data_IF_596288656585
#
_entry.id   IF_596288656585
#
_cell.length_a   1.000
_cell.length_b   1.000
_cell.length_c   1.000
_cell.angle_alpha   90.00
_cell.angle_beta   90.00
_cell.angle_gamma   90.00
#
_symmetry.space_group_name_H-M   'P 1'
#
loop_
_entity.id
_entity.type
_entity.pdbx_description
1 polymer ?
#
# COMPACT_ATOMS: atom_id res chain seq x y z
N UNK A 1 20.26 -1.54 -30.47
CA UNK A 1 19.95 -1.32 -29.01
C UNK A 1 20.66 -1.76 -27.77
N UNK A 2 21.65 -1.52 -27.04
CA UNK A 2 22.41 -2.34 -25.93
C UNK A 2 21.22 -2.71 -24.94
N UNK A 3 20.91 -3.89 -24.71
CA UNK A 3 20.15 -4.51 -23.80
C UNK A 3 20.71 -4.10 -22.04
N UNK A 4 20.09 -2.56 -21.44
CA UNK A 4 20.63 -2.76 -20.04
C UNK A 4 20.92 -3.50 -19.69
N UNK A 5 21.97 -3.62 -18.54
CA UNK A 5 22.24 -4.88 -17.51
C UNK A 5 21.60 -4.14 -16.22
N UNK A 6 21.83 -5.36 -15.29
CA UNK A 6 20.89 -5.21 -14.28
C UNK A 6 21.59 -4.08 -13.41
N UNK A 7 22.98 -4.21 -12.99
CA UNK A 7 23.72 -3.27 -12.87
C UNK A 7 24.00 -1.83 -13.45
N UNK A 8 22.98 -1.23 -14.27
CA UNK A 8 23.17 0.32 -14.88
C UNK A 8 21.71 1.00 -14.23
N UNK A 9 21.10 0.88 -13.15
CA UNK A 9 20.18 0.96 -12.27
C UNK A 9 20.32 1.51 -10.68
N UNK A 10 20.36 2.67 -10.96
CA UNK A 10 20.36 2.87 -9.00
C UNK A 10 19.42 1.89 -7.91
N UNK A 11 19.52 1.83 -6.80
CA UNK A 11 18.61 1.46 -5.68
C UNK A 11 17.06 1.58 -5.74
N UNK A 12 16.89 3.12 -6.32
CA UNK A 12 15.92 3.64 -6.36
C UNK A 12 15.26 3.75 -7.34
N UNK A 13 15.69 3.38 -8.59
CA UNK A 13 15.31 3.40 -10.07
C UNK A 13 14.51 1.84 -9.96
N UNK A 14 15.94 0.65 -9.35
CA UNK A 14 15.42 -0.63 -9.28
C UNK A 14 14.20 -0.82 -8.61
N UNK A 15 13.97 -0.51 -7.29
CA UNK A 15 12.76 -0.57 -6.27
C UNK A 15 11.88 0.19 -7.07
N UNK A 16 11.55 1.29 -7.94
CA UNK A 16 10.43 2.10 -8.47
C UNK A 16 9.95 1.23 -9.33
N UNK A 17 10.52 0.47 -10.48
CA UNK A 17 10.72 -0.47 -11.29
C UNK A 17 9.99 -1.35 -11.11
N UNK A 18 10.37 -2.54 -9.93
CA UNK A 18 10.18 -3.61 -9.29
C UNK A 18 8.52 -3.44 -8.91
N UNK A 19 8.57 -2.17 -8.09
CA UNK A 19 7.05 -1.58 -7.74
C UNK A 19 6.02 -1.67 -8.49
N UNK A 20 6.44 -0.52 -9.92
CA UNK A 20 5.24 -0.38 -10.77
C UNK A 20 5.45 -2.08 -12.03
N UNK A 21 6.09 -2.29 -11.41
CA UNK A 21 6.28 -3.84 -12.09
C UNK A 21 4.84 -5.10 -11.52
N UNK A 22 5.45 -4.78 -10.41
CA UNK A 22 4.73 -6.38 -9.95
C UNK A 22 2.98 -6.24 -9.32
N UNK A 23 2.93 -7.44 -9.28
CA UNK A 23 1.12 -7.59 -9.43
C UNK A 23 0.50 -7.11 -7.86
N UNK A 24 -0.77 -6.04 -8.13
CA UNK A 24 -1.07 -5.65 -7.03
C UNK A 24 -2.32 -6.00 -6.90
N UNK A 25 -3.72 -5.26 -6.38
CA UNK A 25 -4.92 -5.96 -5.80
C UNK A 25 -5.60 -6.80 -6.90
N UNK A 26 -5.41 -6.53 -7.91
CA UNK A 26 -6.06 -7.76 -9.19
C UNK A 26 -5.04 -8.20 -9.71
N UNK A 27 -4.02 -8.58 -9.20
CA UNK A 27 -3.19 -9.80 -9.42
C UNK A 27 -2.36 -9.97 -10.57
N UNK A 28 -2.58 -8.17 -11.66
CA UNK A 28 -2.27 -8.29 -12.79
C UNK A 28 -0.86 -7.98 -12.72
N UNK A 29 0.33 -7.67 -13.53
CA UNK A 29 1.46 -7.62 -13.50
C UNK A 29 0.75 -5.80 -14.13
N UNK A 30 2.40 -5.43 -14.01
CA UNK A 30 2.08 -3.83 -14.13
C UNK A 30 0.96 -3.44 -14.44
N UNK A 31 0.20 -3.55 -12.66
CA UNK A 31 -1.20 -2.77 -12.53
C UNK A 31 -0.57 -1.47 -11.72
N UNK A 32 -1.95 -0.42 -12.36
CA UNK A 32 -1.56 0.84 -12.44
C UNK A 32 -1.49 1.18 -10.83
N UNK A 33 -0.25 2.57 -10.81
CA UNK A 33 -0.93 2.99 -9.16
C UNK A 33 -1.35 4.05 -9.37
N UNK A 34 -2.68 4.09 -8.88
CA UNK A 34 -3.66 5.55 -8.78
C UNK A 34 -3.34 6.43 -8.97
N UNK A 35 -2.51 6.73 -8.33
CA UNK A 35 -1.87 8.36 -8.10
C UNK A 35 -0.08 8.39 -7.63
N UNK A 36 0.27 9.50 -7.32
CA UNK A 36 1.36 10.05 -6.55
C UNK A 36 1.80 9.65 -5.33
N UNK A 37 0.30 10.26 -4.21
CA UNK A 37 0.37 9.68 -2.92
C UNK A 37 0.64 8.35 -3.14
N UNK A 38 -0.19 7.11 -3.87
CA UNK A 38 0.09 5.74 -3.76
C UNK A 38 1.48 5.45 -3.72
N UNK A 39 2.02 6.09 -4.47
CA UNK A 39 3.51 6.21 -5.11
C UNK A 39 4.57 6.41 -3.48
N UNK A 40 4.22 7.19 -3.40
CA UNK A 40 5.02 7.60 -1.97
C UNK A 40 4.74 7.10 -0.99
N UNK A 41 3.60 6.74 -0.54
CA UNK A 41 3.49 5.68 0.44
C UNK A 41 4.14 4.27 0.04
N UNK A 42 3.49 3.86 -0.56
CA UNK A 42 3.86 2.20 -1.10
C UNK A 42 5.74 2.26 -0.97
N UNK A 43 6.03 3.20 -1.85
CA UNK A 43 7.84 3.22 -1.85
C UNK A 43 8.36 3.69 -0.16
N UNK A 44 7.97 4.40 0.74
CA UNK A 44 7.85 4.67 2.08
C UNK A 44 7.93 3.36 2.80
N UNK A 45 6.51 2.67 2.84
CA UNK A 45 6.34 1.29 3.45
C UNK A 45 7.33 0.68 3.21
N UNK A 46 7.76 0.25 1.36
CA UNK A 46 9.15 -0.58 1.11
C UNK A 46 10.21 -0.47 1.80
N UNK A 47 10.72 0.85 2.19
CA UNK A 47 12.00 1.54 2.68
C UNK A 47 12.00 1.09 4.69
N UNK A 48 10.64 0.45 4.53
CA UNK A 48 10.48 0.08 6.24
C UNK A 48 11.19 -1.74 6.30
N UNK A 49 10.26 -1.85 5.21
CA UNK A 49 10.08 -3.18 5.14
C UNK A 49 11.59 -3.96 4.37
N UNK A 50 12.41 -3.47 3.53
CA UNK A 50 13.58 -4.37 2.95
C UNK A 50 14.73 -3.02 3.35
N UNK A 51 15.84 -3.77 3.63
CA UNK A 51 17.22 -3.12 3.96
C UNK A 51 17.55 -2.58 2.57
N UNK A 52 18.26 -1.92 1.98
CA UNK A 52 19.22 -1.51 1.05
C UNK A 52 17.90 -0.18 0.00
N UNK A 53 16.55 0.06 0.34
CA UNK A 53 16.42 1.19 -0.65
C UNK A 53 16.59 2.85 0.30
N UNK A 54 17.32 3.15 -0.85
CA UNK A 54 18.26 4.73 -0.22
C UNK A 54 17.77 6.00 -0.57
N UNK A 55 16.60 5.98 -0.86
CA UNK A 55 15.33 7.00 -0.96
C UNK A 55 14.88 7.57 -0.02
N UNK A 56 15.79 8.87 0.14
CA UNK A 56 15.69 9.81 1.77
C UNK A 56 14.06 9.75 1.77
N UNK A 57 13.09 10.25 2.55
CA UNK A 57 11.88 10.48 3.15
C UNK A 57 12.09 12.01 4.26
N UNK A 58 11.05 12.67 3.90
CA UNK A 58 10.97 14.21 4.52
C UNK A 58 9.80 13.62 5.21
N UNK A 59 9.23 14.59 6.35
CA UNK A 59 8.30 15.08 7.17
C UNK A 59 7.60 15.68 6.37
N UNK A 60 6.41 15.60 5.80
CA UNK A 60 5.55 17.17 4.77
C UNK A 60 4.51 16.86 5.28
N UNK A 61 3.73 17.51 5.31
CA UNK A 61 2.01 18.15 4.99
C UNK A 61 1.41 16.95 4.97
N UNK A 62 2.08 15.72 3.58
CA UNK A 62 0.79 14.33 3.40
C UNK A 62 1.49 13.27 3.76
N UNK A 63 2.88 13.40 5.26
CA UNK A 63 3.42 12.43 5.49
C UNK A 63 4.53 12.54 5.18
N UNK A 64 5.44 11.24 4.95
CA UNK A 64 6.51 10.96 4.45
C UNK A 64 6.69 10.92 3.06
N UNK A 65 7.42 12.17 2.21
CA UNK A 65 7.48 12.41 1.46
C UNK A 65 8.69 12.32 0.79
N UNK A 66 8.83 11.76 -0.79
CA UNK A 66 10.50 12.07 -0.98
C UNK A 66 10.31 12.84 -2.11
N UNK A 67 11.24 13.89 -2.09
CA UNK A 67 11.03 15.23 -3.54
C UNK A 67 12.30 14.18 -4.47
N UNK A 68 13.57 13.34 -4.04
CA UNK A 68 14.16 12.43 -4.87
C UNK A 68 13.21 11.46 -5.63
N UNK A 69 11.93 10.65 -4.80
CA UNK A 69 11.44 9.75 -5.55
C UNK A 69 10.16 10.64 -6.57
N UNK A 70 9.84 11.91 -6.67
CA UNK A 70 8.94 12.76 -7.55
C UNK A 70 10.04 13.29 -8.78
N UNK A 71 11.55 13.51 -8.40
CA UNK A 71 12.40 13.73 -9.66
C UNK A 71 13.16 12.56 -10.20
N UNK A 72 12.99 11.12 -9.64
CA UNK A 72 12.97 10.14 -10.12
C UNK A 72 11.68 9.68 -11.45
N UNK A 73 10.48 10.04 -10.67
CA UNK A 73 9.01 9.68 -11.49
C UNK A 73 8.94 10.39 -12.74
N UNK A 74 9.84 12.12 -12.76
CA UNK A 74 9.52 13.19 -13.80
C UNK A 74 10.37 12.35 -14.94
N UNK A 75 11.76 12.48 -14.64
CA UNK A 75 12.72 11.80 -15.29
C UNK A 75 12.47 10.82 -16.47
N UNK A 76 12.02 9.32 -15.43
CA UNK A 76 11.37 8.57 -16.26
C UNK A 76 10.29 8.30 -17.19
N UNK A 77 9.05 9.79 -16.57
CA UNK A 77 7.94 9.83 -17.99
C UNK A 77 8.46 10.48 -18.79
N UNK A 78 9.85 11.51 -18.86
CA UNK A 78 10.33 12.34 -20.06
C UNK A 78 11.08 11.49 -20.79
N UNK A 79 12.18 10.07 -20.19
CA UNK A 79 12.06 9.37 -20.89
C UNK A 79 11.55 8.14 -21.45
N UNK A 80 10.14 8.25 -21.18
CA UNK A 80 8.85 6.92 -22.11
C UNK A 80 9.08 5.81 -21.34
N UNK A 81 9.44 5.56 -20.06
CA UNK A 81 9.62 4.50 -19.32
C UNK A 81 8.55 4.31 -18.13
N UNK A 82 7.59 5.37 -17.93
CA UNK A 82 6.52 5.45 -16.96
C UNK A 82 5.40 6.15 -18.06
N UNK A 83 4.26 5.69 -18.03
CA UNK A 83 3.06 6.13 -18.83
C UNK A 83 2.36 6.68 -17.60
N UNK A 84 1.74 8.13 -17.53
CA UNK A 84 1.16 8.87 -16.68
C UNK A 84 0.17 9.57 -17.35
N UNK A 85 -1.01 9.86 -17.38
CA UNK A 85 -1.93 10.26 -18.41
C UNK A 85 -2.29 11.65 -17.99
N UNK A 86 -1.83 12.34 -16.94
CA UNK A 86 -1.75 13.12 -16.45
C UNK A 86 -0.26 14.11 -14.54
N UNK A 87 -0.61 14.70 -14.88
CA UNK A 87 0.32 15.24 -13.34
C UNK A 87 0.24 14.15 -11.91
N UNK A 88 -1.02 14.10 -12.12
CA UNK A 88 -1.65 13.50 -10.54
C UNK A 88 -2.21 11.95 -11.03
N UNK A 89 -2.13 11.62 -11.87
CA UNK A 89 -2.62 10.42 -12.82
C UNK A 89 -2.16 8.91 -12.40
N UNK A 90 -3.11 8.30 -12.93
CA UNK A 90 -2.16 6.66 -12.50
C UNK A 90 -1.15 6.33 -13.33
N UNK A 91 -0.44 6.07 -12.87
CA UNK A 91 0.88 5.61 -13.59
C UNK A 91 1.39 4.34 -13.74
N UNK A 92 1.99 3.38 -14.59
CA UNK A 92 2.40 2.30 -14.90
C UNK A 92 3.55 2.23 -15.96
N UNK A 93 4.17 0.90 -16.02
CA UNK A 93 5.40 0.93 -17.12
C UNK A 93 4.68 0.77 -18.47
N UNK A 94 5.83 1.72 -19.37
CA UNK A 94 5.82 1.47 -20.69
C UNK A 94 6.24 0.25 -21.27
N UNK A 95 6.12 0.07 -22.67
CA UNK A 95 6.21 -1.27 -23.00
C UNK A 95 7.91 -1.70 -22.86
N UNK A 96 9.01 -0.43 -22.93
CA UNK A 96 10.30 -0.52 -22.43
C UNK A 96 10.36 -0.68 -21.41
N UNK A 97 9.73 -0.01 -20.68
CA UNK A 97 9.68 0.03 -18.65
C UNK A 97 8.90 -1.44 -18.73
N UNK A 98 8.47 -2.38 -19.25
CA UNK A 98 7.84 -3.53 -19.12
C UNK A 98 9.13 -4.46 -18.77
N UNK A 99 9.73 -4.27 -19.95
CA UNK A 99 10.87 -4.83 -20.55
C UNK A 99 12.18 -5.39 -19.33
N UNK A 100 12.30 -4.12 -18.84
CA UNK A 100 13.25 -3.52 -17.94
C UNK A 100 12.56 -3.91 -16.29
N UNK A 101 11.36 -3.51 -16.30
CA UNK A 101 10.81 -4.32 -14.86
C UNK A 101 10.76 -5.75 -14.76
N UNK A 102 10.64 -6.82 -15.98
CA UNK A 102 10.41 -8.13 -15.97
C UNK A 102 11.90 -8.79 -16.00
N UNK A 103 12.64 -7.94 -16.05
CA UNK A 103 14.32 -8.18 -16.44
C UNK A 103 14.82 -8.28 -14.63
N UNK A 104 14.21 -7.05 -14.19
CA UNK A 104 14.23 -6.66 -12.76
C UNK A 104 13.93 -7.53 -11.85
N UNK A 105 12.28 -7.84 -12.26
CA UNK A 105 11.86 -9.08 -11.10
C UNK A 105 12.03 -10.39 -11.38
N UNK A 106 12.93 -10.61 -12.26
CA UNK A 106 13.56 -11.98 -12.61
C UNK A 106 14.61 -12.48 -11.61
N UNK A 107 15.80 -11.40 -11.60
CA UNK A 107 16.40 -11.19 -10.69
C UNK A 107 16.48 -10.65 -9.49
N UNK A 108 15.55 -10.40 -9.34
CA UNK A 108 15.20 -10.12 -7.83
C UNK A 108 15.11 -11.41 -6.64
N UNK A 109 14.96 -11.51 -5.55
CA UNK A 109 14.73 -12.84 -4.79
C UNK A 109 13.26 -12.71 -4.46
N UNK A 110 12.96 -13.67 -4.09
CA UNK A 110 11.48 -14.46 -3.96
C UNK A 110 11.10 -13.37 -2.90
N UNK A 111 11.62 -12.99 -1.49
CA UNK A 111 11.92 -12.23 -0.50
C UNK A 111 11.46 -10.91 -0.90
N UNK A 112 12.17 -10.59 -1.81
CA UNK A 112 11.70 -9.15 -2.40
C UNK A 112 10.63 -8.57 -3.35
N UNK A 113 10.41 -10.19 -3.75
CA UNK A 113 8.85 -10.14 -4.67
C UNK A 113 7.71 -10.15 -3.96
N UNK A 114 8.03 -10.85 -3.10
CA UNK A 114 6.51 -11.22 -2.03
C UNK A 114 6.59 -9.66 -1.47
N UNK A 115 7.77 -9.51 -0.93
CA UNK A 115 7.26 -8.21 0.37
C UNK A 115 6.60 -7.00 -1.24
N UNK A 116 7.23 -6.93 -2.19
CA UNK A 116 7.31 -5.13 -3.19
C UNK A 116 5.07 -6.02 -3.45
N UNK A 117 5.57 -7.35 -3.88
CA UNK A 117 3.65 -7.48 -4.03
C UNK A 117 2.50 -7.57 -2.78
N UNK A 118 3.03 -7.77 -1.99
CA UNK A 118 2.20 -7.49 -0.51
C UNK A 118 2.37 -5.92 -0.19
N UNK A 119 3.00 -5.11 0.00
CA UNK A 119 2.78 -3.83 0.03
C UNK A 119 2.32 -3.11 -1.39
N UNK A 120 1.98 -3.45 -2.78
CA UNK A 120 1.18 -3.28 -3.55
C UNK A 120 -0.32 -4.07 -3.23
N UNK A 121 -0.38 -5.21 -3.47
CA UNK A 121 -2.09 -5.65 -2.65
C UNK A 121 -1.98 -4.92 -1.75
N UNK A 122 -1.39 -4.90 -0.65
CA UNK A 122 -2.12 -4.32 0.38
C UNK A 122 -2.57 -2.64 0.30
N UNK A 123 -2.22 -1.94 -0.81
CA UNK A 123 -2.02 -0.55 -0.44
C UNK A 123 -2.97 0.10 -1.69
N UNK A 124 -2.82 -0.53 -2.62
CA UNK A 124 -2.81 0.11 -4.37
C UNK A 124 -4.77 -0.03 -4.56
N UNK A 125 -5.27 -0.97 -3.97
CA UNK A 125 -7.05 -0.63 -4.07
C UNK A 125 -7.62 0.39 -2.89
N UNK A 126 -7.05 0.79 -1.47
CA UNK A 126 -7.21 1.53 -0.75
C UNK A 126 -7.88 3.14 -1.26
N UNK A 127 -8.58 3.39 -0.59
CA UNK A 127 -8.94 5.29 -1.21
C UNK A 127 -8.21 5.81 -0.33
N UNK A 128 -7.98 7.53 -0.76
CA UNK A 128 -6.59 8.27 -0.13
C UNK A 128 -7.27 8.65 1.30
N UNK A 129 -8.11 8.45 1.98
CA UNK A 129 -8.70 8.52 3.39
C UNK A 129 -8.14 7.06 3.84
N UNK A 130 -8.35 5.88 3.58
CA UNK A 130 -7.44 4.51 4.14
C UNK A 130 -5.95 4.56 4.17
N UNK A 131 -5.83 5.00 2.86
CA UNK A 131 -4.05 5.00 2.84
C UNK A 131 -3.09 6.13 3.66
N UNK A 132 -3.94 7.45 4.15
CA UNK A 132 -3.61 8.67 4.74
C UNK A 132 -3.99 7.89 6.19
N UNK A 133 -5.03 7.32 6.41
CA UNK A 133 -5.19 7.04 7.77
C UNK A 133 -4.48 5.95 8.78
N UNK A 134 -4.19 4.86 7.24
CA UNK A 134 -3.36 3.92 7.94
C UNK A 134 -1.69 4.24 7.90
N UNK A 135 -1.03 5.13 7.11
CA UNK A 135 0.12 5.48 7.22
C UNK A 135 0.04 6.27 8.61
N UNK A 136 -0.36 7.39 8.96
CA UNK A 136 -0.36 8.43 9.97
C UNK A 136 -0.89 7.29 11.10
N UNK A 137 -1.32 6.41 11.28
CA UNK A 137 -1.48 5.71 12.49
C UNK A 137 -0.06 4.74 12.83
N UNK A 138 -0.17 3.97 11.50
CA UNK A 138 1.53 3.42 11.56
C UNK A 138 2.68 4.21 11.66
N UNK A 139 2.84 5.65 10.91
CA UNK A 139 3.72 5.99 11.37
C UNK A 139 3.36 7.70 11.45
N UNK A 140 3.24 7.60 13.10
CA UNK A 140 2.80 8.99 13.73
C UNK A 140 3.51 10.23 13.29
N UNK A 141 5.06 10.08 13.81
CA UNK A 141 6.01 11.42 13.25
C UNK A 141 5.95 11.91 12.20
N UNK A 142 5.63 11.16 10.68
CA UNK A 142 5.27 11.81 9.89
C UNK A 142 4.40 12.81 9.22
N UNK A 143 3.50 12.49 10.37
CA UNK A 143 1.89 13.78 10.39
C UNK A 143 2.34 14.35 11.30
N UNK A 144 3.25 14.77 12.03
CA UNK A 144 3.28 16.46 12.78
C UNK A 144 3.16 17.11 12.47
N UNK A 145 4.03 17.15 10.80
CA UNK A 145 3.77 19.11 10.27
C UNK A 145 2.22 18.91 9.26
N UNK A 146 1.48 18.16 9.55
CA UNK A 146 0.34 18.05 8.37
C UNK A 146 -0.58 18.61 8.63
N UNK A 147 -0.63 19.73 7.00
CA UNK A 147 -1.89 20.68 7.13
C UNK A 147 -3.60 19.93 7.11
N UNK A 148 -3.28 18.43 6.80
CA UNK A 148 -4.61 17.96 6.43
C UNK A 148 -4.85 16.97 8.14
N UNK A 149 -3.87 17.07 8.94
CA UNK A 149 -4.29 16.66 10.40
C UNK A 149 -5.66 16.39 10.71
N UNK A 150 -6.29 17.81 10.61
CA UNK A 150 -7.57 17.93 11.26
C UNK A 150 -8.87 17.08 10.30
N UNK A 151 -8.57 16.90 8.66
CA UNK A 151 -9.31 16.07 8.18
C UNK A 151 -8.96 14.50 8.68
N UNK A 152 -7.99 14.37 8.75
CA UNK A 152 -7.12 12.92 9.40
C UNK A 152 -8.37 12.89 10.55
N UNK A 153 -8.31 13.96 11.38
CA UNK A 153 -8.92 13.38 12.54
C UNK A 153 -10.78 13.14 12.69
N UNK A 154 -11.58 13.86 11.46
CA UNK A 154 -12.41 13.70 11.36
C UNK A 154 -13.16 12.26 10.31
N UNK A 155 -12.01 11.71 9.79
CA UNK A 155 -12.69 10.80 8.83
C UNK A 155 -11.81 9.31 9.12
N UNK A 156 -10.75 9.77 10.54
CA UNK A 156 -10.15 8.09 10.85
C UNK A 156 -10.62 7.07 11.19
N UNK A 157 -11.56 7.44 11.38
CA UNK A 157 -13.32 6.24 12.04
C UNK A 157 -13.70 5.63 11.11
N UNK A 158 -13.91 6.36 10.08
CA UNK A 158 -14.51 5.85 8.79
C UNK A 158 -13.83 4.72 8.44
N UNK A 159 -12.61 5.45 7.83
CA UNK A 159 -11.37 4.96 7.13
C UNK A 159 -10.70 3.63 8.09
N UNK A 160 -10.94 3.84 9.37
CA UNK A 160 -10.43 2.06 10.19
C UNK A 160 -11.86 1.40 9.74
N UNK A 161 -12.85 1.95 9.77
CA UNK A 161 -14.15 0.62 9.75
C UNK A 161 -13.67 -0.23 8.21
N UNK A 162 -13.83 1.05 7.28
CA UNK A 162 -13.58 0.61 6.20
C UNK A 162 -12.05 -0.29 5.99
N UNK A 163 -11.43 -0.24 6.55
CA UNK A 163 -9.80 -1.31 6.77
C UNK A 163 -10.28 -2.21 6.93
N UNK A 164 -11.03 -2.50 7.99
CA UNK A 164 -11.38 -3.28 8.81
C UNK A 164 -12.10 -4.38 7.65
N UNK A 165 -13.15 -3.75 7.60
CA UNK A 165 -14.38 -4.35 6.74
C UNK A 165 -13.58 -5.12 4.91
N UNK A 166 -12.67 -4.26 4.96
CA UNK A 166 -11.69 -5.10 3.40
C UNK A 166 -10.75 -5.74 3.79
N UNK A 167 -10.47 -6.63 4.87
CA UNK A 167 -9.57 -7.63 6.06
C UNK A 167 -8.37 -7.09 5.52
N UNK A 168 -8.06 -5.76 4.94
CA UNK A 168 -6.84 -5.30 5.29
C UNK A 168 -6.01 -5.02 6.35
N UNK A 169 -6.86 -4.94 8.08
CA UNK A 169 -6.36 -4.76 8.95
C UNK A 169 -6.83 -5.50 10.18
N UNK A 170 -6.19 -5.88 11.30
CA UNK A 170 -6.46 -6.86 12.06
C UNK A 170 -7.77 -6.02 13.24
N UNK A 171 -8.58 -6.60 14.00
CA UNK A 171 -9.66 -5.42 14.18
C UNK A 171 -8.70 -4.22 15.82
N UNK A 172 -7.50 -5.29 16.01
CA UNK A 172 -6.29 -4.23 17.18
C UNK A 172 -6.04 -3.35 16.33
N UNK A 173 -5.03 -3.35 14.94
CA UNK A 173 -4.55 -2.37 14.57
C UNK A 173 -6.05 -0.95 13.76
N UNK A 174 -6.50 -1.98 13.09
CA UNK A 174 -8.15 -0.92 13.16
C UNK A 174 -8.78 0.00 14.10
N UNK A 175 -8.31 -0.41 15.55
CA UNK A 175 -8.36 0.30 16.74
C UNK A 175 -7.92 1.28 16.62
N UNK A 176 -6.48 1.38 16.77
CA UNK A 176 -5.58 1.85 16.54
C UNK A 176 -5.35 2.87 15.35
N UNK A 177 -5.86 2.87 14.31
CA UNK A 177 -6.27 4.11 13.17
C UNK A 177 -7.30 4.93 13.74
N UNK A 178 -8.39 4.20 14.18
CA UNK A 178 -9.74 5.14 14.68
C UNK A 178 -9.29 5.66 15.81
N UNK A 179 -8.01 5.38 16.83
CA UNK A 179 -7.91 6.47 17.90
C UNK A 179 -8.65 6.03 19.38
N UNK A 180 -9.18 4.63 19.53
CA UNK A 180 -9.96 4.32 20.64
C UNK A 180 -9.59 3.06 20.80
N UNK A 181 -10.12 2.66 21.97
CA UNK A 181 -9.66 1.21 22.48
C UNK A 181 -10.71 0.35 21.84
N UNK A 182 -10.17 -1.06 21.95
CA UNK A 182 -10.84 -2.22 20.92
C UNK A 182 -12.31 -2.08 21.09
N UNK A 183 -12.23 -1.92 22.73
CA UNK A 183 -14.21 -2.17 23.01
C UNK A 183 -14.49 -0.97 22.33
N UNK A 184 -14.48 0.24 21.99
CA UNK A 184 -15.18 1.45 21.65
C UNK A 184 -15.08 0.85 20.17
N UNK A 185 -14.25 0.53 19.67
CA UNK A 185 -14.08 0.14 17.99
C UNK A 185 -15.54 -0.68 17.83
N UNK A 186 -15.36 -1.72 18.32
CA UNK A 186 -16.37 -2.73 18.38
C UNK A 186 -17.61 -2.29 18.54
N UNK A 187 -18.10 -1.35 19.31
CA UNK A 187 -18.80 -0.40 19.65
C UNK A 187 -19.68 0.13 18.21
N UNK A 188 -18.23 0.65 17.80
CA UNK A 188 -18.74 1.71 16.45
C UNK A 188 -19.10 0.42 15.15
N UNK A 189 -17.99 -0.70 15.01
CA UNK A 189 -18.50 -1.66 14.05
C UNK A 189 -20.05 -2.29 13.96
N UNK A 190 -20.59 -2.15 15.33
CA UNK A 190 -22.01 -2.34 15.37
C UNK A 190 -22.77 -1.15 15.17
N UNK A 191 -22.36 -0.50 15.14
CA UNK A 191 -23.37 0.89 15.02
C UNK A 191 -23.44 0.97 13.54
N UNK A 192 -22.18 0.82 12.56
CA UNK A 192 -21.87 0.64 11.01
C UNK A 192 -22.18 -0.87 10.77
N UNK A 193 -23.43 -1.44 11.41
CA UNK A 193 -23.63 -2.94 10.78
C UNK A 193 -22.42 -3.49 10.46
N UNK A 194 -21.29 -3.95 10.31
CA UNK A 194 -20.13 -3.92 9.95
C UNK A 194 -19.59 -5.10 10.93
N UNK A 195 -19.99 -6.55 10.45
CA UNK A 195 -19.36 -7.79 11.47
C UNK A 195 -18.04 -8.06 11.96
N UNK A 196 -18.11 -8.19 12.70
CA UNK A 196 -16.64 -8.87 13.10
C UNK A 196 -16.34 -10.10 13.82
N UNK A 197 -17.36 -10.90 12.61
CA UNK A 197 -17.08 -12.23 12.74
C UNK A 197 -18.04 -12.55 11.30
N UNK A 198 -17.06 -13.18 10.16
CA UNK A 198 -17.27 -13.60 9.23
C UNK A 198 -17.29 -15.35 9.39
N UNK A 199 -17.83 -15.76 9.89
CA UNK A 199 -17.89 -17.23 9.93
C UNK A 199 -17.95 -17.21 8.85
N UNK A 200 -17.59 -18.28 8.05
CA UNK A 200 -17.61 -19.36 6.91
C UNK A 200 -18.76 -20.60 7.38
N UNK A 201 -19.76 -20.31 6.37
CA UNK A 201 -20.68 -21.32 6.23
C UNK A 201 -20.21 -22.71 6.78
N UNK A 202 -19.29 -22.82 6.00
CA UNK A 202 -18.48 -23.76 6.48
C UNK A 202 -17.50 -24.61 8.29
N UNK A 203 -17.19 -23.02 8.34
CA UNK A 203 -16.25 -22.92 9.97
C UNK A 203 -18.10 -23.05 10.66
N UNK A 204 -19.07 -22.33 10.64
CA UNK A 204 -20.43 -22.67 11.30
C UNK A 204 -20.66 -23.94 11.64
N UNK A 205 -20.81 -24.47 10.62
CA UNK A 205 -21.60 -26.10 10.34
C UNK A 205 -20.29 -26.73 10.59
N UNK A 206 -19.20 -26.56 10.24
CA UNK A 206 -18.15 -27.79 11.22
C UNK A 206 -18.75 -27.58 12.66
N UNK A 207 -18.60 -26.54 13.68
CA UNK A 207 -19.08 -25.94 14.98
C UNK A 207 -20.24 -26.41 15.57
N UNK A 208 -20.86 -26.36 14.45
CA UNK A 208 -22.78 -27.28 15.00
C UNK A 208 -22.31 -28.74 14.98
N UNK A 209 -22.16 -29.37 14.33
CA UNK A 209 -21.14 -30.96 13.73
C UNK A 209 -20.91 -31.29 15.18
N UNK A 210 -19.81 -30.59 15.69
CA UNK A 210 -18.95 -30.99 16.71
C UNK A 210 -20.47 -30.15 18.16
N UNK A 211 -20.67 -29.56 17.97
CA UNK A 211 -21.85 -29.48 19.16
C UNK A 211 -23.20 -31.02 19.11
N UNK A 212 -23.43 -30.64 18.01
CA UNK A 212 -24.68 -32.06 17.87
C UNK A 212 -24.10 -33.77 18.51
N UNK A 213 -22.49 -33.73 18.18
CA UNK A 213 -21.92 -34.64 18.90
C UNK A 213 -21.81 -34.72 20.49
N UNK A 214 -21.97 -34.29 20.99
CA UNK A 214 -21.87 -33.97 22.44
C UNK A 214 -22.90 -33.93 23.28
N UNK A 215 -24.49 -34.07 22.41
CA UNK A 215 -25.53 -34.63 22.71
C UNK A 215 -26.05 -36.06 22.69
#
# INVERSE_FOLDING_TARGET
>A
MMEPKINDYSSEERFLYLLLFAPGSTNEFNERIIGNTWLQKQMYLLKKIIPGISISFDECQFGAFSSELVALQNRNIVEKIIVQKNKVGSMHLSETGLEIGQQLWNAASESEMEDISNVKKFMNDMTREELIAYSYSTFPNTAVNSDILDYFEETRVDAACSLFSKDKVSLKKASSVAGMSVDDFVLELGRQNIPIFTVSESAFKKSMDCLERIR
#
